data_IF_318720635771
#
_entry.id   IF_318720635771
#
_cell.length_a   1.000
_cell.length_b   1.000
_cell.length_c   1.000
_cell.angle_alpha   90.00
_cell.angle_beta   90.00
_cell.angle_gamma   90.00
#
_symmetry.space_group_name_H-M   'P 1'
#
loop_
_entity.id
_entity.type
_entity.pdbx_description
1 polymer ?
#
# COMPACT_ATOMS: atom_id res chain seq x y z
N UNK A 1 4.41 -0.99 -17.77
CA UNK A 1 4.62 0.52 -16.74
C UNK A 1 5.47 0.88 -17.26
N UNK A 2 5.84 2.25 -17.97
CA UNK A 2 7.14 3.05 -18.15
C UNK A 2 7.07 4.28 -16.74
N UNK A 3 8.15 4.50 -16.00
CA UNK A 3 8.04 5.38 -15.30
C UNK A 3 8.55 7.00 -15.86
N UNK A 4 8.08 8.06 -16.38
CA UNK A 4 8.82 8.66 -16.88
C UNK A 4 9.50 9.68 -15.73
N UNK A 5 8.35 10.60 -15.09
CA UNK A 5 8.30 11.79 -14.24
C UNK A 5 7.30 11.04 -12.93
N UNK A 6 7.62 11.56 -11.50
CA UNK A 6 7.54 11.07 -10.22
C UNK A 6 7.50 11.71 -9.43
N UNK A 7 6.86 12.35 -8.65
CA UNK A 7 6.87 13.19 -7.24
C UNK A 7 6.29 13.46 -6.31
N UNK A 8 6.75 14.26 -5.29
CA UNK A 8 5.14 14.08 -4.32
C UNK A 8 4.19 15.81 -4.77
N UNK A 9 3.09 14.98 -5.06
CA UNK A 9 2.35 16.04 -5.59
C UNK A 9 1.35 16.85 -4.31
N UNK A 10 0.84 16.21 -3.31
CA UNK A 10 0.04 16.53 -1.82
C UNK A 10 0.51 15.88 -0.60
N UNK A 11 0.45 16.63 0.41
CA UNK A 11 0.25 15.75 1.68
C UNK A 11 -0.94 16.21 2.10
N UNK A 12 -1.70 15.73 2.61
CA UNK A 12 -3.12 15.85 3.21
C UNK A 12 -3.72 15.36 4.33
N UNK A 13 -4.14 16.12 5.58
CA UNK A 13 -4.45 15.60 6.36
C UNK A 13 -5.93 15.71 6.61
N UNK A 14 -6.67 16.24 5.81
CA UNK A 14 -8.16 16.41 5.31
C UNK A 14 -8.69 16.44 4.05
N UNK A 15 -9.68 15.97 3.91
CA UNK A 15 -9.96 16.11 2.62
C UNK A 15 -9.86 16.93 1.47
N UNK A 16 -10.47 17.92 1.91
CA UNK A 16 -10.09 19.52 1.05
C UNK A 16 -8.96 19.76 0.61
N UNK A 17 -7.54 18.61 1.12
CA UNK A 17 -6.37 19.02 0.53
C UNK A 17 -5.89 17.93 -0.41
N UNK A 18 -7.08 16.64 -1.24
CA UNK A 18 -6.81 15.70 -1.86
C UNK A 18 -6.74 16.15 -3.25
N UNK A 19 -5.72 15.44 -3.93
CA UNK A 19 -6.17 16.28 -5.43
C UNK A 19 -7.06 16.37 -6.20
N UNK A 20 -7.35 17.35 -6.41
CA UNK A 20 -8.42 17.31 -7.76
C UNK A 20 -7.99 16.91 -9.17
N UNK A 21 -9.36 16.55 -10.31
CA UNK A 21 -8.70 16.11 -11.10
C UNK A 21 -8.75 14.84 -11.54
N UNK A 22 -9.61 13.67 -10.81
CA UNK A 22 -10.11 12.19 -10.63
C UNK A 22 -8.79 11.53 -11.60
N UNK A 23 -7.87 11.78 -11.31
CA UNK A 23 -6.94 10.84 -11.45
C UNK A 23 -6.89 9.65 -10.88
N UNK A 24 -6.71 8.56 -10.86
CA UNK A 24 -6.94 7.19 -10.56
C UNK A 24 -6.01 6.98 -9.48
N UNK A 25 -5.91 6.16 -8.35
CA UNK A 25 -5.38 6.57 -7.26
C UNK A 25 -4.69 5.11 -7.09
N UNK A 26 -3.92 4.51 -6.40
CA UNK A 26 -3.60 3.50 -6.11
C UNK A 26 -2.63 3.43 -4.20
N UNK A 27 -3.91 2.86 -3.25
CA UNK A 27 -3.33 3.40 -2.03
C UNK A 27 -2.65 1.78 -1.54
N UNK A 28 -1.43 2.10 -0.35
CA UNK A 28 -0.27 1.56 0.19
C UNK A 28 -1.03 1.73 1.45
N UNK A 29 -1.13 0.58 1.93
CA UNK A 29 -1.56 -0.30 3.43
C UNK A 29 -0.56 -0.85 4.21
N UNK A 30 0.01 -0.96 5.51
CA UNK A 30 0.68 -2.01 5.85
C UNK A 30 1.16 -1.31 7.08
N UNK A 31 1.88 -2.33 7.68
CA UNK A 31 2.08 -1.50 9.33
C UNK A 31 3.36 -0.74 9.15
N UNK A 32 3.90 -0.07 10.47
CA UNK A 32 5.06 1.20 10.18
C UNK A 32 6.28 -0.17 9.79
N UNK A 33 7.11 0.62 9.32
CA UNK A 33 8.52 -0.14 8.81
C UNK A 33 8.27 -1.63 7.91
N UNK A 34 7.24 -1.63 7.70
CA UNK A 34 7.07 -3.08 6.46
C UNK A 34 7.63 -2.72 5.32
N UNK A 35 7.90 -1.75 4.94
CA UNK A 35 8.96 -1.27 3.13
C UNK A 35 7.67 -0.55 2.45
N UNK A 36 6.54 0.18 2.82
CA UNK A 36 6.25 1.09 2.31
C UNK A 36 6.71 1.81 1.13
N UNK A 37 7.69 2.86 1.84
CA UNK A 37 8.38 3.96 1.08
C UNK A 37 9.45 3.05 0.22
N UNK A 38 10.39 1.82 1.02
CA UNK A 38 10.94 1.13 -0.20
C UNK A 38 10.48 0.99 -1.76
N UNK A 39 9.32 0.33 -1.32
CA UNK A 39 8.05 -0.15 -2.36
C UNK A 39 8.14 1.00 -3.35
N UNK A 40 7.21 2.16 -3.03
CA UNK A 40 7.24 3.52 -3.90
C UNK A 40 8.54 3.63 -4.72
N UNK A 41 10.01 3.79 -3.74
CA UNK A 41 11.08 4.27 -4.41
C UNK A 41 11.52 3.41 -5.41
N UNK A 42 11.68 2.04 -4.98
CA UNK A 42 12.31 1.41 -5.69
C UNK A 42 11.44 0.68 -7.14
N UNK A 43 9.90 1.07 -7.21
CA UNK A 43 9.02 0.88 -8.10
C UNK A 43 9.28 1.80 -9.04
N UNK A 44 9.26 3.36 -8.21
CA UNK A 44 9.19 4.83 -9.15
C UNK A 44 10.46 4.54 -9.53
N UNK A 45 11.57 3.66 -9.09
CA UNK A 45 12.88 4.29 -9.70
C UNK A 45 13.35 5.73 -8.99
N UNK A 46 13.19 5.85 -7.68
CA UNK A 46 13.14 7.25 -7.13
C UNK A 46 14.09 7.24 -6.27
N UNK A 47 15.25 8.33 -5.35
CA UNK A 47 16.01 7.81 -4.48
C UNK A 47 15.07 8.54 -3.29
N UNK A 48 15.15 8.56 -2.45
CA UNK A 48 14.48 9.31 -1.29
C UNK A 48 12.87 9.89 -1.69
N UNK A 49 12.47 9.80 -2.17
CA UNK A 49 10.79 10.56 -2.99
C UNK A 49 9.86 10.53 -1.73
N UNK A 50 9.47 8.60 -1.40
CA UNK A 50 8.71 8.39 -0.42
C UNK A 50 9.85 8.63 0.84
N UNK A 51 9.87 9.52 1.99
CA UNK A 51 10.85 8.72 3.33
C UNK A 51 10.52 7.96 4.45
N UNK A 52 11.42 7.12 4.56
CA UNK A 52 11.06 6.55 5.97
C UNK A 52 11.05 7.39 6.78
N UNK A 53 9.75 7.54 7.82
CA UNK A 53 9.71 8.21 8.84
C UNK A 53 9.91 7.48 9.91
N UNK A 54 11.18 7.39 10.73
CA UNK A 54 11.42 6.83 12.43
C UNK A 54 11.10 7.74 13.10
N UNK A 55 10.13 8.91 12.95
CA UNK A 55 9.92 9.30 14.43
C UNK A 55 8.65 9.69 14.80
N UNK A 56 7.98 8.51 15.46
CA UNK A 56 6.79 8.89 16.37
C UNK A 56 6.41 9.81 16.93
N UNK A 57 5.08 10.76 16.37
CA UNK A 57 4.26 11.42 16.84
C UNK A 57 4.69 12.76 15.69
N UNK A 58 5.02 12.71 14.18
CA UNK A 58 4.61 13.41 13.76
C UNK A 58 3.17 13.54 13.36
N UNK A 59 2.33 14.29 12.66
CA UNK A 59 1.18 14.78 12.00
C UNK A 59 1.03 13.73 10.62
N UNK A 60 0.35 12.31 10.85
CA UNK A 60 0.20 11.81 9.68
C UNK A 60 -0.72 12.42 9.09
N UNK A 61 -0.05 12.02 7.70
CA UNK A 61 -0.81 12.90 5.93
C UNK A 61 -0.25 11.72 5.35
N UNK A 62 -1.93 11.76 4.66
CA UNK A 62 -1.87 10.85 3.43
C UNK A 62 -1.04 11.37 2.15
N UNK A 63 0.11 10.99 2.18
CA UNK A 63 1.12 11.31 0.61
C UNK A 63 0.32 10.92 -1.05
N UNK A 64 0.53 11.65 -0.98
CA UNK A 64 0.43 11.56 -3.36
C UNK A 64 1.15 11.94 -3.60
N UNK A 65 2.04 10.60 -4.28
CA UNK A 65 2.87 10.56 -5.11
C UNK A 65 2.38 10.94 -6.68
N UNK A 66 2.75 11.84 -7.10
CA UNK A 66 2.13 12.02 -9.09
C UNK A 66 3.20 11.04 -9.62
N UNK A 67 2.32 10.42 -10.20
CA UNK A 67 2.93 9.45 -11.69
C UNK A 67 2.73 9.97 -13.09
N UNK A 68 3.93 9.84 -13.81
CA UNK A 68 3.24 10.46 -15.31
C UNK A 68 2.50 11.41 -15.62
N UNK A 69 2.29 12.67 -14.44
CA UNK A 69 0.79 13.13 -14.82
C UNK A 69 -0.51 12.04 -14.77
N UNK A 70 -0.12 11.14 -14.94
CA UNK A 70 -1.60 10.06 -15.06
C UNK A 70 -2.34 9.45 -13.83
N UNK A 71 -1.63 9.13 -12.63
CA UNK A 71 -2.09 8.67 -11.67
C UNK A 71 -1.49 8.74 -10.30
N UNK A 72 -1.74 8.62 -8.95
CA UNK A 72 -1.33 8.78 -7.89
C UNK A 72 -0.82 7.59 -6.93
N UNK A 73 0.61 7.14 -6.72
CA UNK A 73 0.06 6.36 -5.33
C UNK A 73 -0.17 7.71 -4.52
N UNK A 74 -0.62 6.64 -3.44
CA UNK A 74 -1.38 7.01 -1.95
C UNK A 74 -0.77 6.60 -0.75
N UNK A 75 0.18 6.93 -0.02
CA UNK A 75 0.33 6.44 0.89
C UNK A 75 0.03 6.66 1.97
N UNK A 76 -0.74 6.00 2.75
CA UNK A 76 -1.43 5.95 3.89
C UNK A 76 -0.68 5.95 5.31
N UNK A 77 -1.01 6.09 6.66
CA UNK A 77 0.13 6.33 7.61
C UNK A 77 0.24 4.62 7.93
N UNK A 78 1.21 4.10 8.37
CA UNK A 78 1.23 2.94 8.81
C UNK A 78 0.20 2.71 10.15
N UNK A 79 -0.14 1.53 10.25
CA UNK A 79 -0.82 1.18 11.48
C UNK A 79 -0.04 0.27 12.34
N UNK A 80 -0.51 -0.22 13.19
CA UNK A 80 0.14 -1.03 14.80
C UNK A 80 1.69 0.12 15.60
N UNK A 81 1.21 1.12 15.46
CA UNK A 81 2.18 1.98 16.19
C UNK A 81 2.08 1.40 17.79
N UNK A 82 2.87 1.00 18.41
CA UNK A 82 2.68 0.83 19.98
C UNK A 82 3.12 1.87 21.05
N UNK A 83 3.31 3.45 20.69
CA UNK A 83 3.27 3.98 21.01
C UNK A 83 2.58 6.11 20.93
N UNK A 84 1.28 5.29 20.07
CA UNK A 84 0.25 6.60 20.46
C UNK A 84 -0.89 5.91 21.29
N UNK A 85 -1.64 7.18 21.34
CA UNK A 85 -3.45 6.80 22.53
C UNK A 85 -3.84 6.06 21.58
N UNK A 86 -4.88 5.68 22.59
CA UNK A 86 -6.00 4.84 22.03
C UNK A 86 -6.82 6.05 21.37
N UNK A 87 -6.78 7.64 21.45
CA UNK A 87 -7.88 8.50 20.89
C UNK A 87 -7.02 8.56 19.42
N UNK A 88 -5.89 8.82 19.33
CA UNK A 88 -5.35 9.17 18.25
C UNK A 88 -5.33 8.03 17.27
N UNK A 89 -5.11 6.31 17.77
CA UNK A 89 -5.09 5.36 16.68
C UNK A 89 -6.66 4.94 16.26
N UNK A 90 -7.67 5.67 16.96
CA UNK A 90 -9.25 5.68 16.69
C UNK A 90 -9.24 6.88 15.85
N UNK A 91 -8.97 7.89 15.88
CA UNK A 91 -9.08 9.60 15.03
C UNK A 91 -8.13 8.50 13.36
N UNK A 92 -7.27 7.86 13.53
CA UNK A 92 -6.39 7.78 12.67
C UNK A 92 -7.25 6.58 11.54
N UNK A 93 -7.55 5.50 12.32
CA UNK A 93 -8.61 4.91 12.04
C UNK A 93 -9.63 5.36 11.19
N UNK A 94 -10.47 6.06 11.49
CA UNK A 94 -11.54 7.04 10.86
C UNK A 94 -10.94 8.03 9.79
N UNK A 95 -9.75 8.43 10.16
CA UNK A 95 -9.51 8.79 8.51
C UNK A 95 -9.09 8.33 7.43
N UNK A 96 -8.27 7.07 8.00
CA UNK A 96 -8.18 6.17 6.74
C UNK A 96 -9.44 5.59 6.08
N UNK A 97 -9.92 4.99 7.17
CA UNK A 97 -11.52 4.65 6.68
C UNK A 97 -12.16 5.90 5.80
N UNK A 98 -12.21 6.73 6.28
CA UNK A 98 -13.02 8.03 5.51
C UNK A 98 -12.99 7.51 3.90
N UNK A 99 -11.29 8.10 3.97
CA UNK A 99 -10.49 8.24 2.90
C UNK A 99 -10.88 6.54 1.93
N UNK A 100 -10.54 5.84 1.77
CA UNK A 100 -10.78 4.33 1.24
C UNK A 100 -12.15 4.33 1.13
N UNK A 101 -13.11 4.59 2.20
CA UNK A 101 -14.70 4.28 1.17
C UNK A 101 -15.32 5.60 1.01
N UNK A 102 -14.87 6.60 0.67
CA UNK A 102 -15.31 7.97 0.27
C UNK A 102 -14.37 8.59 -1.13
N UNK A 103 -13.37 7.86 -1.23
CA UNK A 103 -12.50 8.05 -2.53
C UNK A 103 -13.03 7.69 -3.82
N UNK A 104 -13.31 8.53 -4.75
CA UNK A 104 -14.02 7.86 -5.85
C UNK A 104 -12.63 7.29 -6.98
N UNK A 105 -11.87 7.67 -7.13
CA UNK A 105 -10.76 7.81 -7.82
C UNK A 105 -9.88 6.63 -7.34
N UNK A 106 -9.72 5.81 -6.01
CA UNK A 106 -9.82 4.53 -5.83
C UNK A 106 -9.42 3.83 -6.51
N UNK A 107 -8.61 3.22 -6.87
CA UNK A 107 -8.36 1.98 -8.17
C UNK A 107 -8.18 0.91 -7.42
N UNK A 108 -7.33 0.92 -6.49
CA UNK A 108 -6.71 -0.32 -5.83
C UNK A 108 -6.14 0.34 -5.11
N UNK A 109 -5.97 -1.07 -3.95
CA UNK A 109 -5.03 -0.92 -2.89
C UNK A 109 -4.04 -2.15 -2.63
N UNK A 110 -2.91 -1.47 -1.99
CA UNK A 110 -1.74 -2.57 -1.70
C UNK A 110 -1.70 -2.45 -0.79
N UNK A 111 -1.88 -3.96 -0.21
CA UNK A 111 -1.46 -4.31 1.48
C UNK A 111 0.05 -5.12 1.31
N UNK A 112 1.10 -4.16 2.16
CA UNK A 112 1.96 -4.89 2.09
C UNK A 112 2.13 -5.59 3.69
N UNK A 113 2.97 -6.74 3.91
CA UNK A 113 3.15 -7.78 5.17
C UNK A 113 4.61 -7.43 4.71
N UNK A 114 5.25 -7.96 5.97
CA UNK A 114 6.39 -8.13 6.26
C UNK A 114 7.10 -10.02 5.65
N UNK A 115 7.66 -10.53 4.89
CA UNK A 115 7.75 -12.03 4.24
C UNK A 115 8.31 -12.64 5.56
N UNK A 116 9.23 -12.32 6.11
CA UNK A 116 10.27 -13.15 7.06
C UNK A 116 9.16 -13.40 7.84
N UNK A 117 7.98 -12.81 8.17
CA UNK A 117 6.90 -13.49 9.78
C UNK A 117 5.89 -13.73 8.92
N UNK A 118 5.11 -14.13 9.93
CA UNK A 118 3.73 -14.67 9.81
C UNK A 118 2.85 -13.72 9.46
N UNK A 119 2.28 -13.22 9.14
CA UNK A 119 1.26 -11.92 9.03
C UNK A 119 0.50 -11.88 10.45
N UNK A 120 0.73 -10.64 11.00
CA UNK A 120 0.45 -9.93 12.41
C UNK A 120 -1.25 -9.91 12.15
N UNK A 121 -1.81 -9.80 13.53
CA UNK A 121 -3.00 -9.72 13.54
C UNK A 121 -3.88 -8.40 13.14
N UNK A 122 -2.57 -7.21 13.34
CA UNK A 122 -3.39 -6.17 12.62
C UNK A 122 -3.07 -6.17 11.17
N UNK A 123 -2.65 -6.77 10.71
CA UNK A 123 -2.69 -7.43 9.39
C UNK A 123 -3.83 -7.93 8.65
N UNK A 124 -4.02 -9.03 9.61
CA UNK A 124 -5.83 -9.88 9.34
C UNK A 124 -6.66 -9.06 9.61
N UNK A 125 -6.95 -8.00 10.44
CA UNK A 125 -7.65 -7.31 10.78
C UNK A 125 -8.21 -6.12 9.30
N UNK A 126 -6.70 -5.72 8.69
CA UNK A 126 -6.60 -4.69 8.30
C UNK A 126 -7.42 -5.40 6.70
N UNK A 127 -6.72 -6.67 6.52
CA UNK A 127 -7.51 -7.58 5.46
C UNK A 127 -8.82 -8.13 5.14
N UNK A 128 -9.40 -8.76 6.09
CA UNK A 128 -10.66 -8.46 6.55
C UNK A 128 -11.57 -7.94 6.00
N UNK A 129 -11.15 -6.23 6.71
CA UNK A 129 -11.85 -4.90 6.61
C UNK A 129 -12.09 -4.46 4.98
N UNK A 130 -10.67 -4.80 4.16
CA UNK A 130 -10.86 -4.39 2.86
C UNK A 130 -11.33 -5.89 2.10
N UNK A 131 -11.30 -7.04 2.35
CA UNK A 131 -12.38 -7.76 1.72
C UNK A 131 -14.00 -7.61 2.23
N UNK A 132 -14.22 -7.32 3.33
CA UNK A 132 -15.47 -6.92 3.46
C UNK A 132 -16.17 -5.74 2.65
N UNK A 133 -15.20 -5.09 2.10
CA UNK A 133 -15.90 -3.64 1.50
C UNK A 133 -15.43 -4.12 0.03
N UNK A 134 -15.19 -5.22 -0.41
CA UNK A 134 -14.88 -5.82 -2.04
C UNK A 134 -13.90 -4.85 -2.65
N UNK A 135 -13.00 -4.29 -2.12
CA UNK A 135 -11.29 -3.43 -2.98
C UNK A 135 -10.90 -4.86 -3.41
N UNK A 136 -10.50 -3.73 -4.83
CA UNK A 136 -9.26 -4.82 -5.49
C UNK A 136 -8.30 -4.78 -4.39
N UNK A 137 -6.98 -5.58 -4.30
CA UNK A 137 -6.26 -5.55 -3.36
C UNK A 137 -5.34 -6.65 -3.87
N UNK A 138 -4.30 -6.09 -3.65
CA UNK A 138 -2.90 -7.31 -4.15
C UNK A 138 -2.30 -6.83 -2.93
N UNK A 139 -1.94 -8.07 -2.60
CA UNK A 139 -0.98 -8.36 -1.12
C UNK A 139 0.60 -7.78 -1.58
N UNK A 140 1.91 -7.03 -1.09
CA UNK A 140 3.16 -7.09 -1.38
C UNK A 140 3.52 -7.68 -0.09
N UNK A 141 4.39 -9.03 -0.53
CA UNK A 141 5.04 -9.47 0.62
C UNK A 141 6.68 -9.17 0.62
N UNK A 142 6.82 -8.17 1.33
CA UNK A 142 8.18 -7.35 1.53
C UNK A 142 9.54 -8.06 2.03
N UNK A 143 10.67 -7.17 1.73
CA UNK A 143 11.81 -7.57 1.98
C UNK A 143 11.94 -9.53 1.83
N UNK A 144 11.95 -9.72 0.75
CA UNK A 144 12.28 -11.02 -0.13
C UNK A 144 13.14 -11.05 -0.12
N UNK A 145 14.73 -10.54 -0.14
CA UNK A 145 15.75 -10.52 -0.10
C UNK A 145 16.19 -11.00 0.72
N UNK A 146 15.96 -11.26 1.69
CA UNK A 146 15.89 -11.10 2.85
C UNK A 146 16.01 -12.94 3.58
N UNK A 147 15.34 -14.01 3.00
CA UNK A 147 15.07 -14.94 2.56
C UNK A 147 15.85 -15.43 1.56
N UNK A 148 16.00 -16.64 1.67
CA UNK A 148 16.57 -18.03 0.61
C UNK A 148 15.59 -18.43 -0.09
N UNK A 149 16.28 -18.33 -1.84
CA UNK A 149 15.01 -17.76 -2.64
C UNK A 149 14.19 -19.48 -2.69
N UNK A 150 14.28 -20.96 -2.14
CA UNK A 150 13.59 -21.62 -2.01
C UNK A 150 12.87 -21.83 -0.86
N UNK A 151 13.13 -20.48 0.04
CA UNK A 151 11.58 -20.72 0.95
C UNK A 151 10.87 -19.73 0.59
N UNK A 152 11.07 -19.14 -0.51
CA UNK A 152 9.66 -17.85 -1.47
C UNK A 152 8.36 -18.44 -1.18
N UNK A 153 7.87 -19.69 -2.05
CA UNK A 153 7.19 -20.23 -2.11
C UNK A 153 6.21 -20.87 -0.80
N UNK A 154 7.14 -21.10 0.07
CA UNK A 154 6.82 -21.47 1.32
C UNK A 154 5.69 -20.26 2.32
N UNK A 155 6.68 -19.19 2.38
CA UNK A 155 6.66 -18.17 3.20
C UNK A 155 5.76 -17.22 2.46
N UNK A 156 5.02 -17.30 1.04
CA UNK A 156 4.16 -16.68 0.39
C UNK A 156 2.92 -17.69 0.71
N UNK A 157 2.89 -18.61 0.89
CA UNK A 157 2.02 -19.61 0.74
C UNK A 157 1.61 -19.29 2.53
N UNK A 158 2.44 -19.08 3.69
CA UNK A 158 2.02 -18.77 5.03
C UNK A 158 1.56 -17.16 4.88
N UNK A 159 1.41 -16.64 4.13
CA UNK A 159 1.10 -15.27 4.22
C UNK A 159 -0.61 -15.18 3.64
N UNK A 160 -1.07 -16.22 2.29
CA UNK A 160 -2.54 -16.26 2.04
C UNK A 160 -3.03 -17.07 3.00
N UNK A 161 -2.41 -17.82 3.90
CA UNK A 161 -3.04 -19.11 4.99
C UNK A 161 -3.23 -17.74 5.92
N UNK A 162 -2.21 -17.06 6.25
CA UNK A 162 -2.43 -16.39 8.13
C UNK A 162 -3.13 -14.91 7.58
N UNK A 163 -3.21 -14.75 6.64
CA UNK A 163 -4.33 -13.47 6.15
C UNK A 163 -5.74 -14.25 5.57
N UNK A 164 -5.77 -15.31 5.38
CA UNK A 164 -7.18 -16.00 4.82
C UNK A 164 -7.72 -15.73 3.70
N UNK A 165 -6.77 -15.30 2.61
CA UNK A 165 -6.92 -15.23 1.43
C UNK A 165 -7.86 -15.46 0.56
N UNK A 166 -8.79 -15.23 -0.04
CA UNK A 166 -9.64 -16.00 -1.54
C UNK A 166 -8.20 -15.99 -2.15
N UNK A 167 -8.80 -17.37 -2.89
CA UNK A 167 -7.86 -17.89 -3.93
C UNK A 167 -7.54 -17.14 -4.99
N UNK A 168 -8.40 -15.86 -5.40
CA UNK A 168 -7.89 -14.98 -6.80
C UNK A 168 -7.32 -13.51 -6.36
N UNK A 169 -7.18 -13.53 -4.68
CA UNK A 169 -6.49 -12.47 -4.18
C UNK A 169 -4.71 -12.77 -4.48
N UNK A 170 -4.38 -11.83 -5.64
CA UNK A 170 -2.94 -11.97 -6.13
C UNK A 170 -1.96 -11.34 -4.43
N UNK A 171 -0.94 -12.55 -4.47
CA UNK A 171 0.34 -12.33 -3.69
C UNK A 171 1.64 -12.32 -4.36
N UNK A 172 2.29 -11.19 -4.41
CA UNK A 172 3.84 -11.50 -4.90
C UNK A 172 4.96 -10.99 -3.68
N UNK A 173 5.69 -11.66 -4.04
CA UNK A 173 6.98 -11.82 -3.29
C UNK A 173 7.69 -10.36 -3.48
N UNK A 174 7.88 -9.45 -3.02
CA UNK A 174 8.43 -7.91 -3.56
C UNK A 174 9.82 -7.48 -2.52
N UNK A 175 10.93 -7.10 -3.23
CA UNK A 175 12.12 -6.81 -2.83
C UNK A 175 12.27 -5.48 -3.64
N UNK A 176 12.43 -4.59 -2.69
CA UNK A 176 13.16 -2.85 -3.04
C UNK A 176 14.55 -3.16 -3.32
N UNK A 177 15.17 -3.65 -2.63
CA UNK A 177 16.54 -4.08 -3.38
C UNK A 177 16.86 -4.88 -4.89
N UNK A 178 16.22 -6.26 -4.64
CA UNK A 178 16.80 -6.65 -6.33
C UNK A 178 15.84 -6.76 -7.19
N UNK A 179 14.74 -5.54 -6.89
CA UNK A 179 13.55 -5.76 -7.89
C UNK A 179 12.86 -6.65 -8.12
N UNK A 180 12.76 -8.10 -7.39
CA UNK A 180 11.87 -9.33 -7.24
C UNK A 180 10.19 -8.86 -7.11
N UNK A 181 9.26 -8.69 -8.22
CA UNK A 181 8.22 -8.82 -8.00
C UNK A 181 7.40 -7.04 -8.69
N UNK A 182 8.54 -6.33 -9.09
CA UNK A 182 8.80 -5.31 -10.04
C UNK A 182 7.66 -5.46 -11.00
N UNK A 183 8.23 -6.38 -11.56
CA UNK A 183 7.18 -7.30 -12.97
C UNK A 183 5.77 -6.94 -13.13
N UNK A 184 5.38 -8.09 -11.59
CA UNK A 184 4.14 -8.18 -11.36
C UNK A 184 3.04 -7.60 -10.54
N UNK A 185 3.96 -6.50 -9.81
CA UNK A 185 2.99 -5.49 -8.85
C UNK A 185 2.74 -4.32 -10.47
N UNK A 186 3.86 -4.16 -11.51
CA UNK A 186 3.53 -3.40 -12.71
C UNK A 186 2.34 -3.40 -13.48
N UNK A 187 2.34 -4.99 -13.96
CA UNK A 187 0.86 -5.56 -14.75
C UNK A 187 -0.38 -5.42 -13.53
N UNK A 188 -0.39 -5.93 -12.49
CA UNK A 188 -1.59 -5.53 -11.41
C UNK A 188 -1.98 -4.29 -11.32
N UNK A 189 -1.29 -2.75 -11.39
CA UNK A 189 -1.75 -1.52 -11.98
C UNK A 189 -2.09 -1.18 -13.24
N UNK A 190 -0.89 -1.17 -14.06
CA UNK A 190 -1.50 -0.67 -15.41
C UNK A 190 -2.88 -1.82 -15.78
N UNK A 191 -3.26 -3.22 -15.14
CA UNK A 191 -4.89 -3.55 -15.24
C UNK A 191 -5.96 -2.83 -14.44
N UNK A 192 -5.37 -2.01 -13.39
CA UNK A 192 -6.38 -1.69 -12.21
C UNK A 192 -6.56 0.12 -12.75
N UNK A 193 -5.33 0.76 -13.22
CA UNK A 193 -5.38 2.04 -13.41
C UNK A 193 -6.27 2.33 -15.22
N UNK A 194 -5.69 0.87 -15.83
CA UNK A 194 -7.14 0.71 -17.30
C UNK A 194 -7.97 1.25 -17.18
N UNK A 195 -9.05 0.22 -15.96
CA UNK A 195 -10.14 -0.04 -15.72
C UNK A 195 -11.22 1.28 -14.80
N UNK A 196 -9.71 2.25 -14.02
CA UNK A 196 -10.28 3.20 -14.35
C UNK A 196 -10.97 3.44 -12.28
N UNK A 197 -11.06 5.01 -11.96
CA UNK A 197 -12.28 4.40 -10.82
C UNK A 197 -13.33 4.52 -11.03
N UNK A 198 -13.92 4.04 -11.72
CA UNK A 198 -15.34 4.08 -12.01
C UNK A 198 -16.17 2.69 -11.97
N UNK A 199 -15.98 1.85 -11.40
CA UNK A 199 -16.88 1.16 -10.98
C UNK A 199 -17.22 0.11 -9.67
N UNK A 200 -17.57 1.11 -8.63
CA UNK A 200 -18.35 0.58 -7.66
C UNK A 200 -19.47 1.57 -7.87
N UNK A 201 -20.39 0.68 -8.34
CA UNK A 201 -22.29 0.25 -8.35
C UNK A 201 -22.97 -0.35 -7.08
#
# INVERSE_FOLDING_TARGET
MIIREAGIFALAVKPEQYPAGGLPEIALVGRSNVGKSSLINAFLGRKNLARTSSTPGKTQTLNFYGVNGEWFFVDLPGYGYAKVSKEDRARWGRFIETYLTRRKELAGIIQLVDLRHPPMESDGTMMAWLLHHRFPVLVAATKADKLPRGRLPGQVKQVRDGLSLPGDTPVIAFSAVSGLGKEELGAWLDERLATGAGNRT
#
